data_IF_888894041388
#
_entry.id   IF_888894041388
#
_cell.length_a   1.000
_cell.length_b   1.000
_cell.length_c   1.000
_cell.angle_alpha   90.00
_cell.angle_beta   90.00
_cell.angle_gamma   90.00
#
_symmetry.space_group_name_H-M   'P 1'
#
loop_
_entity.id
_entity.type
_entity.pdbx_description
1 polymer ?
#
# COMPACT_ATOMS: atom_id res chain seq x y z
N UNK A 1 27.05 -1.75 10.31
CA UNK A 1 26.27 -0.74 9.57
C UNK A 1 26.02 -1.06 7.96
N UNK A 2 26.76 -1.89 7.58
CA UNK A 2 26.81 -1.76 5.66
C UNK A 2 25.33 -2.81 5.34
N UNK A 3 24.86 -3.49 6.11
CA UNK A 3 24.22 -4.22 5.95
C UNK A 3 22.43 -3.65 5.76
N UNK A 4 22.48 -2.77 6.99
CA UNK A 4 21.22 -1.97 6.87
C UNK A 4 20.78 -1.24 5.74
N UNK A 5 22.16 -0.85 5.12
CA UNK A 5 21.97 0.15 3.80
C UNK A 5 21.75 -0.49 2.84
N UNK A 6 22.50 -1.55 2.58
CA UNK A 6 21.96 -2.91 1.35
C UNK A 6 20.57 -2.88 1.30
N UNK A 7 20.07 -3.86 2.41
CA UNK A 7 17.82 -3.66 2.82
C UNK A 7 17.32 -2.58 2.11
N UNK A 8 17.31 -1.70 2.48
CA UNK A 8 16.99 -0.09 2.16
C UNK A 8 17.06 0.12 0.87
N UNK A 9 18.33 0.19 0.54
CA UNK A 9 18.22 0.26 -1.02
C UNK A 9 17.40 -0.55 -1.96
N UNK A 10 17.47 -1.94 -1.58
CA UNK A 10 16.76 -3.02 -2.34
C UNK A 10 15.43 -2.67 -2.04
N UNK A 11 14.79 -2.39 -1.08
CA UNK A 11 13.60 -2.13 -0.69
C UNK A 11 13.07 -0.85 -1.35
N UNK A 12 13.96 0.18 -1.61
CA UNK A 12 13.75 1.49 -2.31
C UNK A 12 13.53 1.12 -3.79
N UNK A 13 14.73 0.29 -4.49
CA UNK A 13 14.28 -0.15 -5.48
C UNK A 13 13.02 -1.39 -5.77
N UNK A 14 12.34 -2.09 -5.61
CA UNK A 14 11.23 -3.35 -5.77
C UNK A 14 10.53 -1.76 -5.63
N UNK A 15 10.52 -1.18 -4.62
CA UNK A 15 9.14 0.41 -4.05
C UNK A 15 8.94 1.21 -5.77
N UNK A 16 9.93 1.06 -6.48
CA UNK A 16 10.47 2.40 -7.38
C UNK A 16 10.10 1.07 -8.52
N UNK A 17 9.78 -0.14 -8.62
CA UNK A 17 9.12 -0.66 -9.92
C UNK A 17 7.64 -0.98 -9.44
N UNK A 18 7.20 -0.86 -7.90
CA UNK A 18 5.73 -1.28 -7.71
C UNK A 18 5.08 0.15 -8.54
N UNK A 19 5.74 1.11 -8.00
CA UNK A 19 5.36 2.76 -8.68
C UNK A 19 5.15 2.87 -10.50
N UNK A 20 6.19 2.22 -10.85
CA UNK A 20 6.37 2.32 -12.73
C UNK A 20 5.05 1.46 -13.00
N UNK A 21 5.25 0.19 -12.62
CA UNK A 21 3.91 -0.92 -12.89
C UNK A 21 2.86 -0.32 -12.36
N UNK A 22 2.45 0.69 -11.57
CA UNK A 22 0.92 0.49 -11.16
C UNK A 22 1.08 2.59 -12.60
N UNK A 23 1.66 2.72 -12.48
CA UNK A 23 1.11 4.08 -13.34
C UNK A 23 0.78 3.41 -14.73
N UNK A 24 2.04 2.03 -15.45
CA UNK A 24 1.82 1.76 -16.55
C UNK A 24 -0.08 0.59 -16.82
N UNK A 25 -0.24 0.29 -15.08
CA UNK A 25 -1.35 -0.36 -15.00
C UNK A 25 -2.51 0.27 -15.20
N UNK A 26 -2.29 1.66 -14.78
CA UNK A 26 -3.54 2.57 -14.54
C UNK A 26 -3.98 3.65 -16.00
N UNK A 27 -3.23 3.57 -16.92
CA UNK A 27 -2.77 4.00 -18.39
C UNK A 27 -3.63 2.78 -19.18
N UNK A 28 -3.21 1.02 -18.86
CA UNK A 28 -3.55 0.53 -19.38
C UNK A 28 -5.59 0.12 -19.54
N UNK A 29 -5.56 0.39 -18.11
CA UNK A 29 -7.10 -0.08 -18.07
C UNK A 29 -7.20 1.57 -17.78
N UNK A 30 -7.46 2.57 -17.89
CA UNK A 30 -7.88 3.85 -18.08
C UNK A 30 -8.44 3.87 -20.02
N UNK A 31 -7.60 3.45 -20.60
CA UNK A 31 -7.66 2.85 -21.98
C UNK A 31 -8.88 1.89 -21.92
N UNK A 32 -8.70 0.44 -21.30
CA UNK A 32 -9.44 0.11 -21.61
C UNK A 32 -11.40 0.59 -21.27
N UNK A 33 -11.22 1.47 -20.40
CA UNK A 33 -12.58 1.60 -19.29
C UNK A 33 -13.14 2.83 -20.48
N UNK A 34 -12.49 3.72 -21.06
CA UNK A 34 -12.73 4.22 -21.77
C UNK A 34 -13.43 3.86 -23.22
N UNK A 35 -12.44 2.34 -23.48
CA UNK A 35 -13.48 2.14 -24.69
C UNK A 35 -15.10 1.47 -23.72
N UNK A 36 -14.81 0.91 -22.98
CA UNK A 36 -16.06 0.53 -22.23
C UNK A 36 -17.23 1.70 -22.05
N UNK A 37 -16.48 2.56 -21.96
CA UNK A 37 -17.99 3.71 -21.52
C UNK A 37 -18.03 4.02 -22.98
N UNK A 38 -17.39 3.95 -23.89
CA UNK A 38 -17.70 5.02 -25.07
C UNK A 38 -18.20 4.02 -26.06
N UNK A 39 -18.39 2.82 -25.80
CA UNK A 39 -18.50 1.49 -26.53
C UNK A 39 -20.01 0.79 -26.21
N UNK A 40 -19.53 0.65 -24.38
CA UNK A 40 -20.69 -0.28 -23.54
C UNK A 40 -22.07 -0.16 -23.69
N UNK A 41 -23.10 -1.30 -23.63
CA UNK A 41 -24.53 -1.17 -23.77
C UNK A 41 -24.70 -1.40 -21.64
N UNK A 42 -23.66 -2.12 -20.89
CA UNK A 42 -24.19 -2.81 -19.75
C UNK A 42 -23.26 -1.38 -18.26
N UNK A 43 -22.23 -0.90 -18.96
CA UNK A 43 -21.46 -0.31 -18.12
C UNK A 43 -19.96 -0.73 -18.18
N UNK A 44 -18.66 -0.36 -17.22
CA UNK A 44 -17.73 -1.00 -17.25
C UNK A 44 -17.39 -2.67 -16.35
N UNK A 45 -16.90 -3.30 -16.82
CA UNK A 45 -16.90 -4.49 -16.09
C UNK A 45 -15.87 -4.64 -14.73
N UNK A 46 -16.49 -4.80 -13.80
CA UNK A 46 -15.79 -4.94 -12.59
C UNK A 46 -14.36 -5.68 -12.17
N UNK A 47 -13.80 -6.14 -13.52
CA UNK A 47 -12.35 -6.87 -13.77
C UNK A 47 -11.19 -5.65 -13.86
N UNK A 48 -11.97 -4.60 -14.87
CA UNK A 48 -10.94 -3.58 -15.05
C UNK A 48 -10.97 -2.45 -14.11
N UNK A 49 -12.34 -2.33 -13.25
CA UNK A 49 -12.78 -1.18 -12.61
C UNK A 49 -11.68 -1.22 -10.90
N UNK A 50 -12.06 -2.27 -10.39
CA UNK A 50 -11.06 -2.92 -9.62
C UNK A 50 -9.72 -2.49 -9.41
N UNK A 51 -9.06 -3.23 -10.37
CA UNK A 51 -7.43 -3.29 -10.68
C UNK A 51 -6.86 -1.91 -10.77
N UNK A 52 -7.70 -0.86 -11.74
CA UNK A 52 -7.70 0.58 -12.00
C UNK A 52 -7.64 1.39 -10.24
N UNK A 53 -8.22 0.93 -9.50
CA UNK A 53 -8.82 1.59 -8.63
C UNK A 53 -7.46 1.69 -7.70
N UNK A 54 -7.62 0.10 -7.52
CA UNK A 54 -6.18 0.10 -6.64
C UNK A 54 -4.59 0.20 -7.05
N UNK A 55 -4.29 0.47 -8.24
CA UNK A 55 -3.53 0.99 -9.00
C UNK A 55 -3.13 2.47 -8.97
N UNK A 56 -4.51 3.01 -8.96
CA UNK A 56 -4.56 4.47 -8.50
C UNK A 56 -4.31 4.72 -7.07
N UNK A 57 -4.88 3.83 -6.36
CA UNK A 57 -4.19 4.06 -4.87
C UNK A 57 -2.80 3.72 -4.79
N UNK A 58 -2.09 2.85 -5.27
CA UNK A 58 -0.95 2.51 -5.12
C UNK A 58 0.46 3.41 -5.61
N UNK A 59 -0.30 4.57 -6.27
CA UNK A 59 0.22 5.99 -6.61
C UNK A 59 1.00 6.53 -5.48
N UNK A 60 -0.16 7.37 -4.94
CA UNK A 60 0.52 8.28 -3.39
C UNK A 60 0.65 7.18 -2.44
N UNK A 61 0.26 5.49 -2.13
CA UNK A 61 1.03 5.03 -1.42
C UNK A 61 2.52 4.74 -1.52
N UNK A 62 2.70 3.90 -2.80
CA UNK A 62 3.79 3.73 -2.76
C UNK A 62 5.21 5.03 -2.62
N UNK A 63 4.65 6.17 -2.98
CA UNK A 63 5.12 7.64 -3.27
C UNK A 63 5.45 7.39 -1.39
N UNK A 64 4.53 7.14 -0.47
CA UNK A 64 4.79 7.78 0.68
C UNK A 64 5.49 6.75 1.29
N UNK A 65 5.45 5.74 0.43
CA UNK A 65 6.28 4.32 1.35
C UNK A 65 7.70 4.48 0.87
N UNK A 66 7.99 5.04 -0.25
CA UNK A 66 9.48 5.62 -0.81
C UNK A 66 9.96 6.75 0.83
N UNK A 67 9.49 7.58 0.79
CA UNK A 67 9.83 8.71 1.42
C UNK A 67 9.66 8.15 2.80
N UNK A 68 9.31 6.89 3.55
CA UNK A 68 9.16 6.65 4.80
C UNK A 68 10.32 5.75 4.92
N UNK A 69 10.64 4.76 3.93
CA UNK A 69 12.24 4.35 4.18
C UNK A 69 13.21 4.93 4.09
N UNK A 70 12.90 6.34 3.36
CA UNK A 70 14.30 7.61 3.21
C UNK A 70 14.24 8.48 4.24
N UNK A 71 13.17 8.78 4.77
CA UNK A 71 13.43 9.92 5.49
C UNK A 71 12.25 9.88 7.36
N UNK A 72 11.49 8.69 7.34
CA UNK A 72 10.71 8.90 8.60
C UNK A 72 11.24 7.42 9.21
N UNK A 73 11.21 7.93 10.59
CA UNK A 73 11.00 6.94 12.06
C UNK A 73 10.37 5.50 11.65
N UNK A 74 10.52 4.60 12.85
CA UNK A 74 9.63 3.48 12.84
C UNK A 74 8.26 3.57 12.64
N UNK A 75 7.26 4.83 12.97
CA UNK A 75 5.78 4.73 13.41
C UNK A 75 5.53 4.88 11.67
N UNK A 76 6.27 6.14 11.15
CA UNK A 76 6.06 6.12 9.59
C UNK A 76 6.01 4.48 8.79
N UNK A 77 7.05 3.79 8.88
CA UNK A 77 6.98 2.62 8.42
C UNK A 77 6.24 1.45 8.75
N UNK A 78 5.81 1.67 9.65
CA UNK A 78 4.75 0.79 10.10
C UNK A 78 3.42 1.22 9.43
N UNK A 79 2.93 2.65 9.42
CA UNK A 79 1.72 3.05 8.17
C UNK A 79 2.20 2.52 7.03
N UNK A 80 3.62 2.74 6.27
CA UNK A 80 3.75 2.06 5.41
C UNK A 80 3.76 0.69 5.29
N UNK A 81 3.96 -0.16 5.85
CA UNK A 81 3.56 -1.76 5.54
C UNK A 81 1.82 -2.02 5.95
N UNK A 82 1.45 -1.26 6.52
CA UNK A 82 0.08 -1.51 6.61
C UNK A 82 -1.10 -0.88 4.92
N UNK A 83 -0.26 -0.17 5.07
CA UNK A 83 -0.48 0.27 3.59
C UNK A 83 -0.49 -0.32 2.48
N UNK A 84 0.57 -1.02 2.19
CA UNK A 84 1.39 -2.06 1.29
C UNK A 84 0.27 -3.39 1.43
N UNK A 85 0.43 -3.99 2.81
CA UNK A 85 -0.62 -5.02 3.16
C UNK A 85 -1.93 -4.28 2.08
N UNK A 86 -2.28 -3.69 2.23
CA UNK A 86 -4.12 -3.11 1.72
C UNK A 86 -3.76 -3.38 0.30
N UNK A 87 -2.69 -2.89 -0.22
CA UNK A 87 -2.61 -3.02 -1.42
C UNK A 87 -2.08 -4.35 -1.86
N UNK A 88 -1.99 -5.41 -1.09
CA UNK A 88 -1.70 -6.48 -1.46
C UNK A 88 -2.83 -7.28 -1.38
N UNK A 89 -3.59 -7.18 -0.41
CA UNK A 89 -4.88 -7.67 -0.66
C UNK A 89 -5.99 -7.17 -1.63
N UNK A 90 -5.96 -5.80 -2.03
CA UNK A 90 -6.39 -5.81 -3.75
C UNK A 90 -6.30 -5.80 -4.71
N UNK A 91 -4.93 -6.15 -5.03
CA UNK A 91 -4.37 -6.95 -6.18
C UNK A 91 -4.44 -8.42 -6.00
N UNK A 92 -5.23 -9.08 -4.58
CA UNK A 92 -5.40 -10.33 -4.59
C UNK A 92 -6.72 -10.58 -5.05
N UNK A 93 -7.62 -9.70 -4.62
CA UNK A 93 -8.98 -9.27 -4.98
C UNK A 93 -8.91 -9.64 -6.45
N UNK A 94 -8.26 -8.62 -7.05
CA UNK A 94 -8.15 -8.05 -8.49
C UNK A 94 -7.93 -9.46 -8.97
N UNK A 95 -6.67 -9.78 -9.05
CA UNK A 95 -6.14 -11.25 -9.62
C UNK A 95 -7.77 -12.24 -9.69
N UNK A 96 -8.34 -12.31 -8.39
CA UNK A 96 -9.60 -13.42 -8.48
C UNK A 96 -10.70 -13.19 -9.04
N UNK A 97 -10.82 -11.99 -9.63
CA UNK A 97 -11.94 -11.57 -10.64
C UNK A 97 -11.10 -11.47 -12.21
N UNK A 98 -9.65 -11.75 -12.32
CA UNK A 98 -9.14 -11.93 -13.70
C UNK A 98 -9.10 -13.24 -14.07
N UNK A 99 -9.36 -14.06 -12.93
CA UNK A 99 -8.86 -15.46 -12.89
C UNK A 99 -9.00 -15.75 -14.11
N UNK A 100 -10.59 -15.57 -14.84
CA UNK A 100 -11.15 -16.37 -16.23
C UNK A 100 -10.66 -15.66 -17.00
N UNK A 101 -9.76 -15.05 -16.90
CA UNK A 101 -9.18 -13.84 -18.32
C UNK A 101 -7.25 -14.27 -18.29
N UNK A 102 -6.99 -15.42 -17.28
CA UNK A 102 -5.71 -16.56 -17.17
C UNK A 102 -5.76 -17.33 -18.76
N UNK A 103 -6.17 -16.87 -19.60
CA UNK A 103 -6.13 -18.19 -20.55
C UNK A 103 -4.55 -18.15 -21.66
N UNK A 104 -4.21 -19.22 -21.64
CA UNK A 104 -2.96 -19.14 -22.72
C UNK A 104 -3.51 -19.08 -24.37
N UNK A 105 -4.84 -19.53 -24.67
CA UNK A 105 -5.00 -18.59 -25.74
C UNK A 105 -5.94 -17.65 -25.66
N UNK A 106 -5.80 -16.40 -26.63
CA UNK A 106 -6.36 -15.03 -26.34
C UNK A 106 -7.65 -15.18 -26.65
N UNK A 107 -8.07 -16.07 -27.77
CA UNK A 107 -9.49 -16.41 -27.82
C UNK A 107 -10.79 -16.94 -26.75
N UNK A 108 -10.31 -17.35 -25.64
CA UNK A 108 -10.86 -17.97 -24.64
C UNK A 108 -10.82 -16.67 -23.21
N UNK A 109 -10.53 -15.54 -23.97
CA UNK A 109 -10.58 -14.38 -22.82
C UNK A 109 -11.92 -13.69 -22.79
N UNK A 110 -12.78 -13.73 -22.00
CA UNK A 110 -14.17 -13.15 -22.29
C UNK A 110 -14.07 -11.64 -21.83
N UNK A 111 -12.99 -10.82 -21.31
CA UNK A 111 -12.58 -9.26 -21.86
C UNK A 111 -12.30 -9.34 -22.85
N UNK A 112 -11.27 -9.77 -23.75
CA UNK A 112 -11.39 -9.81 -25.11
C UNK A 112 -12.39 -9.88 -26.31
N UNK A 113 -13.49 -10.86 -26.26
CA UNK A 113 -14.44 -10.85 -26.56
C UNK A 113 -15.32 -10.37 -26.29
N UNK A 114 -15.86 -9.56 -25.01
CA UNK A 114 -16.19 -8.34 -24.74
C UNK A 114 -15.47 -6.98 -25.31
N UNK A 115 -14.50 -6.95 -25.71
CA UNK A 115 -13.95 -5.58 -26.15
C UNK A 115 -14.33 -5.52 -27.79
N UNK A 116 -13.91 -6.83 -28.73
CA UNK A 116 -14.17 -7.59 -29.97
C UNK A 116 -15.81 -7.17 -29.99
N UNK A 117 -16.39 -8.01 -29.58
CA UNK A 117 -17.84 -7.65 -29.66
C UNK A 117 -18.63 -5.95 -29.79
N UNK A 118 -17.83 -5.27 -28.98
CA UNK A 118 -18.33 -3.67 -28.77
C UNK A 118 -17.70 -3.13 -30.11
N UNK A 119 -16.53 -3.63 -30.24
CA UNK A 119 -15.84 -2.54 -31.30
C UNK A 119 -16.63 -2.94 -32.78
N UNK A 120 -16.66 -3.98 -33.28
CA UNK A 120 -17.49 -4.66 -34.03
C UNK A 120 -18.98 -4.27 -34.39
N UNK A 121 -19.56 -4.28 -33.29
CA UNK A 121 -21.12 -3.54 -32.97
C UNK A 121 -21.25 -2.23 -33.51
N UNK A 122 -20.00 -1.09 -33.27
CA UNK A 122 -19.50 0.04 -34.18
C UNK A 122 -19.40 0.33 -35.54
N UNK A 123 -18.83 -1.31 -36.32
CA UNK A 123 -17.75 -1.06 -37.40
C UNK A 123 -16.27 -0.79 -37.54
N UNK A 124 -15.93 -0.75 -36.68
CA UNK A 124 -14.28 -0.25 -36.41
C UNK A 124 -13.70 -2.00 -36.58
N UNK A 125 -12.56 -1.85 -37.49
CA UNK A 125 -11.96 -2.91 -37.34
C UNK A 125 -11.58 -3.85 -35.67
N UNK A 126 -12.27 -5.16 -35.31
CA UNK A 126 -11.76 -5.43 -34.32
C UNK A 126 -10.28 -5.79 -34.50
N UNK A 127 -9.04 -4.98 -33.98
CA UNK A 127 -7.80 -5.44 -33.65
C UNK A 127 -8.05 -6.23 -32.91
N UNK A 128 -8.29 -7.39 -33.42
CA UNK A 128 -7.88 -8.52 -32.26
C UNK A 128 -6.83 -8.83 -31.56
N UNK A 129 -5.77 -8.87 -32.12
CA UNK A 129 -4.39 -9.32 -31.76
C UNK A 129 -4.00 -7.87 -30.78
N UNK A 130 -3.92 -6.78 -30.95
CA UNK A 130 -4.07 -5.73 -30.09
C UNK A 130 -4.55 -5.76 -28.89
N UNK A 131 -6.01 -6.28 -29.02
CA UNK A 131 -7.09 -6.44 -27.69
C UNK A 131 -6.72 -7.88 -26.46
N UNK A 132 -6.30 -8.78 -27.42
CA UNK A 132 -5.67 -9.96 -27.01
C UNK A 132 -4.57 -9.33 -26.16
N UNK A 133 -3.19 -8.86 -26.74
CA UNK A 133 -2.25 -8.45 -26.11
C UNK A 133 -2.28 -7.40 -25.16
N UNK A 134 -2.83 -6.71 -24.67
CA UNK A 134 -3.21 -5.84 -23.57
C UNK A 134 -4.04 -6.22 -22.92
N UNK A 135 -4.90 -7.54 -22.73
CA UNK A 135 -5.77 -8.15 -21.89
C UNK A 135 -4.71 -9.06 -21.02
N UNK A 136 -3.75 -9.62 -21.81
CA UNK A 136 -2.64 -10.52 -21.02
C UNK A 136 -1.55 -9.63 -21.00
N UNK A 137 -0.99 -8.04 -21.15
CA UNK A 137 -0.73 -6.87 -20.68
C UNK A 137 -0.54 -6.85 -18.81
N UNK A 138 -2.02 -6.76 -19.08
CA UNK A 138 -2.96 -5.97 -17.63
C UNK A 138 -3.12 -7.46 -17.16
N UNK A 139 -2.65 -8.38 -17.31
CA UNK A 139 -3.24 -9.62 -16.41
C UNK A 139 -1.73 -10.13 -16.02
N UNK A 140 -0.78 -9.99 -16.54
CA UNK A 140 0.56 -9.97 -16.17
C UNK A 140 1.06 -8.81 -15.32
N UNK A 141 0.77 -7.87 -15.68
CA UNK A 141 0.98 -6.36 -14.42
C UNK A 141 0.46 -6.83 -13.22
N UNK A 142 -0.62 -7.02 -13.14
CA UNK A 142 -1.50 -7.47 -11.51
C UNK A 142 -1.05 -8.29 -11.49
N UNK A 143 -0.57 -9.50 -11.74
CA UNK A 143 0.07 -10.47 -11.42
C UNK A 143 1.56 -10.32 -10.72
N UNK A 144 2.53 -9.52 -11.42
CA UNK A 144 3.42 -8.77 -11.22
C UNK A 144 3.38 -8.32 -9.37
N UNK A 145 2.60 -7.09 -9.94
CA UNK A 145 2.18 -6.34 -8.75
C UNK A 145 1.80 -7.03 -7.22
N UNK A 146 1.08 -7.78 -7.57
CA UNK A 146 0.53 -8.82 -6.58
C UNK A 146 1.93 -9.70 -5.79
N UNK A 147 2.66 -10.05 -6.92
CA UNK A 147 4.40 -10.85 -6.42
C UNK A 147 5.20 -9.78 -5.15
N UNK A 148 4.79 -8.79 -6.31
CA UNK A 148 6.09 -7.07 -5.98
C UNK A 148 5.19 -7.04 -4.12
N UNK A 149 4.24 -6.46 -4.01
CA UNK A 149 3.86 -6.37 -2.62
C UNK A 149 3.66 -7.42 -1.58
N UNK A 150 3.71 -8.06 -2.04
CA UNK A 150 3.82 -9.16 -1.41
C UNK A 150 5.36 -9.36 -0.28
N UNK A 151 6.23 -9.74 -1.55
CA UNK A 151 8.01 -9.25 -0.76
C UNK A 151 7.72 -8.37 0.06
N UNK A 152 7.31 -7.14 -0.76
CA UNK A 152 7.78 -6.10 0.30
C UNK A 152 6.93 -6.23 1.35
N UNK A 153 5.88 -6.45 1.50
CA UNK A 153 4.74 -6.83 2.80
C UNK A 153 6.01 -7.60 4.20
N UNK A 154 6.12 -8.93 3.34
CA UNK A 154 6.92 -9.42 4.37
C UNK A 154 8.79 -8.94 4.36
N UNK A 155 9.28 -8.45 3.70
CA UNK A 155 10.19 -7.22 4.12
C UNK A 155 10.29 -6.14 5.18
N UNK A 156 9.13 -5.85 5.23
CA UNK A 156 8.86 -4.50 5.92
C UNK A 156 8.30 -5.55 7.39
N UNK A 157 7.49 -6.00 7.84
CA UNK A 157 7.33 -7.38 8.69
C UNK A 157 8.92 -7.57 9.26
N UNK A 158 10.30 -8.35 8.30
CA UNK A 158 11.08 -8.43 9.38
C UNK A 158 11.73 -6.79 9.73
N UNK A 159 11.58 -5.66 8.70
CA UNK A 159 12.57 -4.92 9.35
C UNK A 159 11.85 -4.55 10.87
N UNK A 160 10.54 -4.46 10.76
CA UNK A 160 10.06 -4.25 12.12
C UNK A 160 10.07 -4.84 13.46
N UNK A 161 9.84 -6.11 12.63
CA UNK A 161 10.39 -7.24 13.69
C UNK A 161 12.20 -7.29 14.63
N UNK A 162 13.10 -6.85 13.62
CA UNK A 162 14.33 -7.23 13.96
C UNK A 162 14.63 -5.56 14.89
N UNK A 163 13.87 -4.14 14.38
CA UNK A 163 13.89 -3.63 15.07
C UNK A 163 13.18 -3.75 16.78
N UNK A 164 11.99 -4.28 17.01
CA UNK A 164 11.89 -4.60 18.08
C UNK A 164 12.44 -5.61 19.00
N UNK A 165 13.20 -6.13 18.50
CA UNK A 165 13.96 -6.92 19.25
C UNK A 165 15.33 -6.35 19.85
N UNK A 166 16.21 -5.76 18.97
CA UNK A 166 17.24 -4.63 19.14
C UNK A 166 17.01 -3.74 20.55
N UNK A 167 15.52 -3.30 20.90
CA UNK A 167 15.16 -2.54 21.53
C UNK A 167 14.79 -3.25 23.03
N UNK A 168 14.59 -4.34 23.18
CA UNK A 168 14.48 -4.72 24.17
C UNK A 168 15.58 -5.56 25.04
N UNK A 169 17.08 -5.62 24.15
CA UNK A 169 18.42 -5.83 24.60
C UNK A 169 19.24 -4.32 24.96
N UNK A 170 18.66 -3.40 25.17
CA UNK A 170 18.93 -2.22 25.65
C UNK A 170 19.24 -2.42 27.23
N UNK A 171 19.94 -2.73 27.62
CA UNK A 171 20.73 -2.94 29.46
C UNK A 171 19.61 -2.01 29.54
N UNK A 172 18.73 -2.68 30.17
CA UNK A 172 18.17 -1.79 31.44
C UNK A 172 19.41 -1.48 32.19
N UNK A 173 19.71 -0.18 31.71
CA UNK A 173 20.93 0.73 32.26
C UNK A 173 19.27 2.09 33.55
N UNK A 174 18.93 0.67 34.57
CA UNK A 174 18.46 0.88 35.66
C UNK A 174 18.73 2.53 36.20
N UNK A 175 17.88 3.17 36.05
CA UNK A 175 18.13 4.64 36.56
C UNK A 175 17.52 4.44 38.34
N UNK A 176 18.42 3.85 38.50
CA UNK A 176 18.78 3.89 39.80
C UNK A 176 18.03 5.53 40.94
N UNK A 177 17.18 5.65 40.53
CA UNK A 177 16.29 6.58 41.33
C UNK A 177 15.74 6.19 42.49
N UNK A 178 16.33 6.14 43.22
CA UNK A 178 16.48 6.80 44.60
C UNK A 178 15.45 8.00 44.47
N UNK A 179 14.48 7.42 44.06
CA UNK A 179 13.10 8.52 45.37
C UNK A 179 13.56 8.38 46.48
N UNK A 180 14.64 8.93 47.34
CA UNK A 180 15.06 9.46 48.59
C UNK A 180 14.05 9.98 48.86
N UNK A 181 12.74 9.60 49.54
CA UNK A 181 11.46 10.57 50.25
C UNK A 181 12.56 11.65 51.70
N UNK A 182 13.13 12.10 51.32
CA UNK A 182 13.71 12.97 52.23
C UNK A 182 12.41 13.61 53.14
N UNK A 183 11.80 13.26 54.18
CA UNK A 183 11.08 13.70 55.06
C UNK A 183 11.43 14.98 55.14
N UNK A 184 10.64 16.05 55.22
CA UNK A 184 10.81 17.39 56.03
C UNK A 184 9.51 17.71 56.58
N UNK A 185 10.01 17.31 57.90
CA UNK A 185 9.11 17.86 58.88
C UNK A 185 9.15 19.11 59.39
N UNK A 186 8.66 19.82 58.91
CA UNK A 186 8.82 21.33 59.69
C UNK A 186 7.27 22.19 59.01
N UNK A 187 6.75 23.00 59.75
CA UNK A 187 6.57 22.91 61.63
C UNK A 187 5.48 23.52 61.85
N UNK A 188 4.90 23.35 62.90
CA UNK A 188 3.72 23.78 63.58
C UNK A 188 4.02 25.21 63.48
N UNK A 189 2.68 26.26 62.87
CA UNK A 189 2.14 27.80 62.77
C UNK A 189 1.15 27.86 63.26
N UNK A 190 1.04 27.60 64.60
CA UNK A 190 -0.32 28.57 65.05
C UNK A 190 -0.36 29.72 64.83
N UNK A 191 -1.70 30.45 64.24
CA UNK A 191 -2.30 31.65 64.49
C UNK A 191 -3.40 31.91 63.98
N UNK A 192 -3.63 32.61 65.29
CA UNK A 192 -5.35 32.32 65.98
C UNK A 192 -6.17 34.01 64.56
N UNK A 193 -7.67 33.32 65.03
CA UNK A 193 -8.66 34.21 64.52
C UNK A 193 -8.67 35.96 64.46
N UNK A 194 -8.98 36.79 63.87
CA UNK A 194 -10.09 37.53 63.68
C UNK A 194 -11.12 38.16 63.02
N UNK A 195 -11.99 38.26 63.16
CA UNK A 195 -13.73 38.88 62.56
C UNK A 195 -14.09 39.93 62.06
N UNK A 196 -15.17 39.94 61.61
CA UNK A 196 -15.67 41.68 61.11
C UNK A 196 -14.92 42.21 60.19
N UNK A 197 -15.96 43.29 59.38
CA UNK A 197 -16.93 43.51 59.21
C UNK A 197 -17.67 44.54 57.91
N UNK A 198 -18.98 43.90 57.64
CA UNK A 198 -20.07 45.01 56.91
C UNK A 198 -19.39 46.34 56.46
N UNK A 199 -19.43 46.35 55.23
CA UNK A 199 -20.08 47.78 54.73
C UNK A 199 -20.90 47.49 53.49
#
# INVERSE_FOLDING_TARGET
MVANGAVRVTTCGIRFFQLLFAIILVGALSYMVDQFRDFGFGGVPREVVTPEVFSVLAIPFTAFSILAVLSLDNTGQIIATFLDFTLFVGYVTSAGLLRHNFHRHSGENPLRASLNNIRTARGIDGREDRNGGLVRLVSALVLIQLFLYFITTVLSIFIVSKSASSSGNAPAHEKHSRFSFSRSSRGSGEGPAAPASTV
#
